data_IF_684117383151
#
_entry.id   IF_684117383151
#
_cell.length_a   1.000
_cell.length_b   1.000
_cell.length_c   1.000
_cell.angle_alpha   90.00
_cell.angle_beta   90.00
_cell.angle_gamma   90.00
#
_symmetry.space_group_name_H-M   'P 1'
#
loop_
_entity.id
_entity.type
_entity.pdbx_description
1 polymer ?
#
# COMPACT_ATOMS: atom_id res chain seq x y z
N UNK A 1 -10.56 -8.94 -1.60
CA UNK A 1 -11.65 -8.11 -1.81
C UNK A 1 -10.75 -7.14 -1.46
N UNK A 2 -9.92 -5.76 -1.27
CA UNK A 2 -8.56 -4.96 -0.57
C UNK A 2 -10.17 -3.84 0.27
N UNK A 3 -10.47 -3.70 1.34
CA UNK A 3 -10.90 -2.94 1.73
C UNK A 3 -10.68 -1.63 2.85
N UNK A 4 -10.49 -0.51 2.13
CA UNK A 4 -9.53 -0.14 3.12
C UNK A 4 -10.33 1.94 3.89
N UNK A 5 -10.02 1.39 5.37
CA UNK A 5 -10.80 2.05 6.33
C UNK A 5 -9.90 3.44 6.52
N UNK A 6 -10.42 4.29 6.80
CA UNK A 6 -9.15 5.54 6.53
C UNK A 6 -10.06 6.88 7.39
N UNK A 7 -9.74 6.91 8.63
CA UNK A 7 -9.37 8.32 9.33
C UNK A 7 -8.99 9.29 8.77
N UNK A 8 -9.89 10.64 8.35
CA UNK A 8 -9.73 11.87 8.36
C UNK A 8 -9.68 13.20 9.37
N UNK A 9 -8.48 13.55 9.87
CA UNK A 9 -8.20 14.46 10.89
C UNK A 9 -7.86 15.92 9.73
N UNK A 10 -8.42 16.97 10.20
CA UNK A 10 -8.48 18.01 9.63
C UNK A 10 -8.02 19.15 11.13
N UNK A 11 -7.21 19.65 10.41
CA UNK A 11 -6.07 20.56 11.55
C UNK A 11 -6.88 22.16 11.06
N UNK A 12 -6.47 23.23 12.35
CA UNK A 12 -7.30 24.46 11.80
C UNK A 12 -6.49 25.00 10.93
N UNK A 13 -5.65 25.01 10.72
CA UNK A 13 -4.58 25.26 9.32
C UNK A 13 -5.02 24.75 8.11
N UNK A 14 -6.13 24.01 8.06
CA UNK A 14 -6.44 23.49 6.52
C UNK A 14 -5.97 22.16 6.25
N UNK A 15 -4.66 22.07 6.79
CA UNK A 15 -4.37 20.39 6.97
C UNK A 15 -5.13 19.33 7.30
N UNK A 16 -5.12 18.55 6.17
CA UNK A 16 -5.67 17.12 6.05
C UNK A 16 -4.62 16.00 6.32
N UNK A 17 -4.86 15.16 7.29
CA UNK A 17 -4.04 14.61 7.57
C UNK A 17 -5.08 12.81 7.70
N UNK A 18 -4.77 12.18 6.53
CA UNK A 18 -5.66 10.65 6.08
C UNK A 18 -4.50 9.48 7.06
N UNK A 19 -5.35 8.75 7.92
CA UNK A 19 -4.60 7.30 9.10
C UNK A 19 -5.58 6.14 8.89
N UNK A 20 -4.59 5.18 8.06
CA UNK A 20 -5.12 3.78 8.20
C UNK A 20 -5.80 3.60 9.62
N UNK A 21 -7.18 3.34 10.18
CA UNK A 21 -7.43 2.39 11.13
C UNK A 21 -7.83 1.00 10.83
N UNK A 22 -8.00 0.60 9.68
CA UNK A 22 -8.08 -1.00 9.65
C UNK A 22 -6.94 -1.36 8.71
N UNK A 23 -6.11 -2.39 8.85
CA UNK A 23 -5.47 -2.92 7.43
C UNK A 23 -6.45 -3.56 6.51
N UNK A 24 -5.74 -3.29 5.14
CA UNK A 24 -6.46 -3.56 4.43
C UNK A 24 -6.69 -4.98 3.20
N UNK A 25 -5.73 -5.74 3.96
CA UNK A 25 -5.60 -7.16 3.36
C UNK A 25 -6.03 -8.05 4.62
N UNK A 26 -6.14 -7.82 5.94
CA UNK A 26 -6.23 -8.59 6.72
C UNK A 26 -7.68 -8.32 7.88
N UNK A 27 -7.47 -7.28 7.45
CA UNK A 27 -8.53 -6.25 8.69
C UNK A 27 -8.29 -6.22 10.13
N UNK A 28 -7.16 -6.19 10.46
CA UNK A 28 -6.41 -5.68 11.33
C UNK A 28 -6.84 -3.96 12.33
N UNK A 29 -7.22 -3.89 13.50
CA UNK A 29 -7.50 -2.58 13.61
C UNK A 29 -6.43 -1.92 14.45
N UNK A 30 -5.87 -0.94 13.62
CA UNK A 30 -4.49 -0.39 14.55
C UNK A 30 -4.65 0.43 15.23
N UNK A 31 -3.88 0.30 16.59
CA UNK A 31 -4.19 1.14 17.44
C UNK A 31 -3.50 2.48 16.94
N UNK A 32 -3.92 3.77 18.06
CA UNK A 32 -2.97 4.99 17.54
C UNK A 32 -1.66 5.34 17.52
N UNK A 33 -0.62 4.38 18.34
CA UNK A 33 0.63 4.21 18.14
C UNK A 33 1.03 3.71 17.48
N UNK A 34 0.44 2.50 16.91
CA UNK A 34 1.00 1.45 16.29
C UNK A 34 1.73 1.66 15.09
N UNK A 35 2.95 0.99 14.93
CA UNK A 35 3.50 1.28 13.79
C UNK A 35 3.22 0.19 12.64
N UNK A 36 2.25 0.66 11.58
CA UNK A 36 1.46 0.28 11.06
C UNK A 36 1.97 0.00 9.35
N UNK A 37 3.14 0.15 9.48
CA UNK A 37 4.20 0.13 8.27
C UNK A 37 4.89 -1.37 8.73
N UNK A 38 5.07 -1.69 10.20
CA UNK A 38 5.16 -2.71 10.75
C UNK A 38 4.65 -4.21 10.32
N UNK A 39 3.54 -3.61 10.48
CA UNK A 39 2.14 -4.73 10.34
C UNK A 39 2.35 -4.96 8.95
N UNK A 40 2.31 -4.17 7.73
CA UNK A 40 2.21 -4.03 6.56
C UNK A 40 3.21 -4.91 6.49
N UNK A 41 5.04 -5.74 6.95
CA UNK A 41 5.84 -5.55 6.66
C UNK A 41 6.47 -7.23 6.74
N UNK A 42 5.85 -7.30 7.66
CA UNK A 42 6.01 -8.75 8.81
C UNK A 42 4.89 -9.50 8.90
N UNK A 43 4.02 -9.03 8.75
CA UNK A 43 2.58 -9.74 8.33
C UNK A 43 1.74 -10.45 7.03
N UNK A 44 2.27 -9.57 6.07
CA UNK A 44 1.98 -9.49 4.82
C UNK A 44 2.87 -9.48 3.67
N UNK A 45 2.74 -10.45 2.89
CA UNK A 45 3.13 -10.70 1.49
C UNK A 45 2.91 -9.80 0.04
N UNK A 46 3.78 -9.74 -0.90
CA UNK A 46 3.36 -8.97 -2.09
C UNK A 46 2.30 -9.66 -2.33
N UNK A 47 1.99 -11.62 -2.47
CA UNK A 47 0.73 -11.79 -3.01
C UNK A 47 -0.29 -11.28 -2.34
N UNK A 48 -0.49 -10.97 -1.36
CA UNK A 48 -1.70 -10.62 -0.64
C UNK A 48 -2.26 -9.13 -1.29
N UNK A 49 -1.42 -8.60 -1.94
CA UNK A 49 -2.03 -7.68 -2.17
C UNK A 49 -1.62 -7.72 -4.29
N UNK A 50 -1.23 -9.30 -4.81
CA UNK A 50 -1.83 -9.19 -5.95
C UNK A 50 -0.81 -9.03 -6.77
N UNK A 51 0.37 -9.17 -5.85
CA UNK A 51 1.98 -8.75 -6.57
C UNK A 51 2.40 -9.40 -6.78
N UNK A 52 3.82 -9.94 -7.66
CA UNK A 52 4.32 -10.65 -8.38
C UNK A 52 5.00 -11.06 -6.82
N UNK A 53 5.47 -12.57 -6.28
CA UNK A 53 6.15 -12.69 -5.35
C UNK A 53 7.46 -11.99 -5.10
N UNK A 54 7.75 -11.56 -3.95
CA UNK A 54 9.15 -10.79 -3.07
C UNK A 54 10.12 -11.42 -4.37
N UNK A 55 10.99 -10.99 -4.54
CA UNK A 55 12.46 -11.27 -5.96
C UNK A 55 12.34 -11.67 -7.33
N UNK A 56 10.23 -11.52 -7.96
CA UNK A 56 10.40 -12.22 -9.07
C UNK A 56 9.92 -10.82 -9.80
N UNK A 57 11.23 -10.94 -10.93
CA UNK A 57 10.41 -9.40 -11.64
C UNK A 57 10.21 -9.79 -12.98
N UNK A 58 8.83 -9.79 -13.02
CA UNK A 58 8.18 -10.11 -14.23
C UNK A 58 8.55 -10.07 -15.74
N UNK A 59 8.58 -10.66 -16.42
CA UNK A 59 9.10 -10.70 -18.15
C UNK A 59 8.76 -10.00 -18.32
N UNK A 60 9.23 -8.64 -19.01
CA UNK A 60 8.72 -7.39 -19.46
C UNK A 60 9.18 -5.91 -18.72
N UNK A 61 9.85 -6.43 -17.20
CA UNK A 61 9.51 -5.10 -15.91
C UNK A 61 10.64 -4.07 -16.94
N UNK A 62 11.80 -4.10 -17.86
CA UNK A 62 12.69 -3.25 -18.26
C UNK A 62 11.88 -2.94 -19.68
N UNK A 63 10.60 -2.95 -20.23
CA UNK A 63 10.12 -2.79 -21.30
C UNK A 63 9.59 -1.05 -20.87
N UNK A 64 9.86 -0.51 -22.23
CA UNK A 64 9.04 0.57 -21.85
C UNK A 64 8.07 0.91 -21.57
N UNK A 65 7.54 1.62 -20.56
CA UNK A 65 6.07 1.72 -19.93
C UNK A 65 5.19 2.38 -21.54
N UNK A 66 5.53 2.75 -22.15
CA UNK A 66 5.05 3.14 -23.52
C UNK A 66 6.40 3.33 -24.67
N UNK A 67 6.04 2.53 -25.49
CA UNK A 67 6.21 2.26 -27.10
C UNK A 67 7.46 2.69 -27.17
N UNK A 68 8.85 2.07 -27.11
CA UNK A 68 10.20 3.22 -27.13
C UNK A 68 9.99 3.94 -28.44
N UNK A 69 11.06 5.13 -27.93
CA UNK A 69 11.38 6.14 -29.40
C UNK A 69 11.56 5.12 -30.27
N UNK A 70 10.76 5.56 -31.40
CA UNK A 70 11.17 4.87 -32.54
C UNK A 70 12.15 6.01 -33.41
N UNK A 71 13.08 6.18 -33.70
CA UNK A 71 14.01 6.73 -34.66
C UNK A 71 14.43 6.04 -35.76
#
# INVERSE_FOLDING_TARGET
>A
MVCVSIQTTRYSRGRRVHTLVSCPFCGHDFQPNEPRWKHLLDEHDPEDAGLTPAGEIAPGHDAPLFGGVQR
#
